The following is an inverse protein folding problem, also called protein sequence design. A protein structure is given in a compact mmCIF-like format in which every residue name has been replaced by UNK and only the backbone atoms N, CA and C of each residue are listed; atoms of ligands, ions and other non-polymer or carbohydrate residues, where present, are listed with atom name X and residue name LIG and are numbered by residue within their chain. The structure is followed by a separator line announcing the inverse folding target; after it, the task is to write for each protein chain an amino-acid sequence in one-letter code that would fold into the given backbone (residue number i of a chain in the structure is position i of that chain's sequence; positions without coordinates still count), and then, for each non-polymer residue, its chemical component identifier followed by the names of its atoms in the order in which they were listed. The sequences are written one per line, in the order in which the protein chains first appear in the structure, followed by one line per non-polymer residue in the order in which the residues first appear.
data_IF_654106213638
#
_entry.id   IF_654106213638
#
_cell.length_a   1.000
_cell.length_b   1.000
_cell.length_c   1.000
_cell.angle_alpha   90.00
_cell.angle_beta   90.00
_cell.angle_gamma   90.00
#
_symmetry.space_group_name_H-M   'P 1'
#
loop_
_entity.id
_entity.type
_entity.pdbx_description
1 polymer ?
#
# COMPACT_ATOMS: atom_id res chain seq x y z
N UNK A 1 21.70 -50.67 23.64
CA UNK A 1 21.88 -49.14 23.51
C UNK A 1 21.99 -48.53 22.58
N UNK A 2 20.77 -48.03 21.98
CA UNK A 2 19.87 -47.39 20.84
C UNK A 2 19.95 -45.68 21.68
N UNK A 3 20.33 -44.96 22.25
CA UNK A 3 19.40 -44.05 22.91
C UNK A 3 20.26 -42.53 22.32
N UNK A 4 21.88 -42.44 21.93
CA UNK A 4 22.46 -41.60 21.67
C UNK A 4 22.43 -40.81 20.23
N UNK A 5 21.97 -41.25 19.60
CA UNK A 5 21.32 -41.26 18.25
C UNK A 5 19.89 -40.11 17.67
N UNK A 6 19.21 -40.78 18.63
CA UNK A 6 18.23 -39.88 18.35
C UNK A 6 17.58 -38.63 18.93
N UNK A 7 18.78 -37.58 19.53
CA UNK A 7 18.59 -36.69 19.89
C UNK A 7 19.22 -35.67 18.92
N UNK A 8 20.41 -35.95 18.29
CA UNK A 8 20.35 -34.83 17.39
C UNK A 8 19.63 -34.94 16.32
N UNK A 9 19.45 -35.97 15.71
CA UNK A 9 17.85 -36.47 14.60
C UNK A 9 17.07 -35.46 14.90
N UNK A 10 16.05 -35.66 16.26
CA UNK A 10 15.15 -34.56 17.01
C UNK A 10 15.71 -33.12 16.78
N UNK A 11 16.70 -32.87 17.36
CA UNK A 11 17.51 -31.16 17.17
C UNK A 11 17.20 -31.06 15.52
N UNK A 12 17.93 -31.28 14.72
CA UNK A 12 17.81 -31.14 13.15
C UNK A 12 16.70 -31.10 12.89
N UNK A 13 15.72 -32.37 13.26
CA UNK A 13 14.43 -31.57 12.51
C UNK A 13 13.92 -31.52 13.13
N UNK A 14 14.18 -30.65 14.81
CA UNK A 14 13.00 -29.01 14.91
C UNK A 14 13.76 -27.81 14.40
N UNK A 15 15.11 -27.51 13.95
CA UNK A 15 15.75 -26.41 13.17
C UNK A 15 15.48 -26.54 12.06
N UNK A 16 15.15 -27.45 11.05
CA UNK A 16 14.13 -27.81 9.88
C UNK A 16 13.00 -27.03 9.99
N UNK A 17 11.92 -27.77 10.97
CA UNK A 17 10.83 -27.43 11.13
C UNK A 17 10.97 -25.94 11.76
N UNK A 18 11.65 -25.05 12.39
CA UNK A 18 11.82 -23.68 13.09
C UNK A 18 12.19 -23.17 11.40
N UNK A 19 12.83 -23.21 10.10
CA UNK A 19 13.43 -22.77 9.35
C UNK A 19 12.20 -23.14 8.57
N UNK A 20 11.60 -23.83 8.36
CA UNK A 20 10.79 -24.08 7.07
C UNK A 20 9.76 -22.88 7.83
N UNK A 21 9.10 -22.94 9.33
CA UNK A 21 8.06 -22.19 9.27
C UNK A 21 8.90 -20.65 9.59
N UNK A 22 9.68 -20.10 9.50
CA UNK A 22 9.98 -19.11 9.12
C UNK A 22 9.89 -18.39 7.48
N UNK A 23 10.47 -19.12 7.02
CA UNK A 23 10.71 -19.53 5.43
C UNK A 23 8.72 -19.53 5.06
N UNK A 24 8.12 -19.78 5.47
CA UNK A 24 6.52 -20.06 5.39
C UNK A 24 5.80 -18.84 6.47
N UNK A 25 6.22 -18.48 6.70
CA UNK A 25 6.02 -16.56 7.22
C UNK A 25 5.92 -15.64 6.48
N UNK A 26 4.73 -14.85 5.72
CA UNK A 26 4.84 -13.73 5.03
C UNK A 26 5.61 -13.01 5.72
N UNK A 27 6.96 -12.18 5.12
CA UNK A 27 7.77 -11.57 5.61
C UNK A 27 7.01 -9.97 5.50
N UNK A 28 6.40 -9.54 6.41
CA UNK A 28 6.00 -8.17 6.69
C UNK A 28 7.26 -7.36 6.10
N UNK A 29 6.70 -6.33 5.15
CA UNK A 29 8.27 -5.13 4.92
C UNK A 29 8.73 -4.47 6.14
N UNK A 30 9.76 -4.88 6.56
CA UNK A 30 10.72 -3.66 7.32
C UNK A 30 10.30 -2.41 8.00
N UNK A 31 10.14 -1.79 6.86
CA UNK A 31 9.09 -0.47 6.89
C UNK A 31 8.20 -0.49 7.31
N UNK A 32 7.88 -1.32 6.94
CA UNK A 32 6.39 -1.67 7.94
C UNK A 32 5.82 -2.14 8.78
N UNK A 33 7.07 -3.19 8.96
CA UNK A 33 7.17 -2.97 10.84
C UNK A 33 8.09 -1.96 11.99
N UNK A 34 8.28 -0.93 11.26
CA UNK A 34 9.12 0.27 11.94
C UNK A 34 7.63 0.92 12.11
N UNK A 35 6.70 1.51 10.80
CA UNK A 35 5.79 2.20 11.06
C UNK A 35 4.66 1.34 12.43
N UNK A 36 4.36 0.50 12.03
CA UNK A 36 3.61 -0.45 13.01
C UNK A 36 3.84 -0.15 14.13
N UNK A 37 5.63 -0.21 14.92
CA UNK A 37 5.82 -0.05 16.18
C UNK A 37 6.24 0.95 16.75
N UNK A 38 6.02 1.96 15.75
CA UNK A 38 5.60 3.89 15.77
C UNK A 38 4.50 4.00 16.37
N UNK A 39 3.55 3.49 15.54
CA UNK A 39 1.99 3.58 15.74
C UNK A 39 1.95 3.34 17.27
N UNK A 40 2.24 1.89 17.84
CA UNK A 40 1.74 1.06 18.57
C UNK A 40 2.46 2.31 19.99
N UNK A 41 3.54 2.45 19.72
CA UNK A 41 4.29 3.10 20.79
C UNK A 41 4.08 4.82 21.08
N UNK A 42 3.20 5.42 19.96
CA UNK A 42 3.25 6.68 20.18
C UNK A 42 1.76 7.60 20.59
N UNK A 43 1.22 6.12 20.05
CA UNK A 43 -0.42 6.53 20.10
C UNK A 43 -0.98 5.84 21.05
N UNK A 44 -2.01 6.62 21.72
CA UNK A 44 -2.50 5.77 22.98
C UNK A 44 -3.51 4.89 22.23
N UNK A 45 -4.03 3.72 22.78
CA UNK A 45 -4.23 2.99 22.27
C UNK A 45 -6.03 2.87 23.20
N UNK A 46 -6.67 3.86 23.38
CA UNK A 46 -7.81 3.85 24.25
C UNK A 46 -8.54 5.13 23.11
N UNK A 47 -7.55 6.08 22.53
CA UNK A 47 -7.92 6.89 21.59
C UNK A 47 -7.65 6.70 20.32
N UNK A 48 -7.02 6.00 20.07
CA UNK A 48 -6.41 5.28 18.26
C UNK A 48 -6.10 4.19 18.59
N UNK A 49 -7.00 3.69 17.45
CA UNK A 49 -7.24 1.89 16.98
C UNK A 49 -6.28 1.29 15.64
N UNK A 50 -5.10 0.81 15.39
CA UNK A 50 -5.00 0.71 14.28
C UNK A 50 -5.19 -0.46 13.83
N UNK A 51 -5.12 -1.00 12.59
CA UNK A 51 -5.31 -2.06 11.71
C UNK A 51 -4.21 -2.35 10.52
N UNK A 52 -3.69 -2.84 10.32
CA UNK A 52 -2.17 -3.41 9.24
C UNK A 52 -2.78 -4.55 8.02
N UNK A 53 -2.10 -4.67 7.22
CA UNK A 53 -1.98 -5.17 6.02
C UNK A 53 -3.26 -5.59 5.47
N UNK A 54 -4.27 -4.78 5.61
CA UNK A 54 -5.74 -4.98 4.51
C UNK A 54 -5.68 -5.44 3.30
N UNK A 55 -6.57 -5.97 2.89
CA UNK A 55 -6.71 -6.13 1.84
C UNK A 55 -8.33 -5.72 0.93
N UNK A 56 -8.65 -5.37 0.11
CA UNK A 56 -9.82 -4.53 0.27
C UNK A 56 -10.11 -4.44 -1.26
N UNK A 57 -11.26 -5.29 -1.48
CA UNK A 57 -11.85 -5.56 -2.96
C UNK A 57 -12.72 -3.89 -3.70
N UNK A 58 -12.02 -3.97 -4.79
CA UNK A 58 -12.23 -2.52 -5.93
C UNK A 58 -13.00 -2.98 -7.01
N UNK A 59 -13.78 -2.57 -7.81
CA UNK A 59 -14.02 -2.70 -8.98
C UNK A 59 -12.99 -2.75 -10.19
N UNK A 60 -12.14 -2.30 -9.40
CA UNK A 60 -10.31 -2.93 -10.97
C UNK A 60 -9.87 -4.13 -10.05
N UNK A 61 -10.50 -4.48 -8.93
CA UNK A 61 -9.54 -5.88 -8.57
C UNK A 61 -9.25 -5.71 -6.88
N UNK A 62 -8.13 -5.80 -6.33
CA UNK A 62 -8.04 -5.43 -5.15
C UNK A 62 -6.73 -4.66 -4.86
N UNK A 63 -6.84 -3.79 -3.95
CA UNK A 63 -5.94 -3.38 -3.32
C UNK A 63 -4.85 -3.41 -1.76
N UNK A 64 -3.89 -3.33 -1.38
CA UNK A 64 -3.33 -3.69 -0.18
C UNK A 64 -3.02 -2.30 0.34
N UNK A 65 -3.81 -2.43 1.68
CA UNK A 65 -2.84 -0.75 2.46
C UNK A 65 -2.45 -1.36 3.36
N UNK A 66 -1.38 -0.73 3.45
CA UNK A 66 -0.20 -0.94 5.04
C UNK A 66 -0.65 -0.58 6.30
N UNK A 67 -1.44 0.39 6.75
CA UNK A 67 -1.88 0.78 7.58
C UNK A 67 -2.78 1.37 7.95
N UNK A 68 -4.29 1.40 8.48
CA UNK A 68 -5.53 2.37 8.76
C UNK A 68 -5.15 2.72 10.56
N UNK A 69 -5.25 4.00 10.28
CA UNK A 69 -5.46 4.33 11.85
C UNK A 69 -7.08 5.05 12.54
N UNK A 70 -7.74 4.60 13.25
CA UNK A 70 -8.93 5.34 13.10
C UNK A 70 -8.96 5.79 14.87
N UNK A 71 -9.75 6.73 14.47
CA UNK A 71 -10.20 7.68 15.89
C UNK A 71 -10.72 8.39 15.83
N UNK A 72 -11.58 9.18 16.93
CA UNK A 72 -12.82 10.23 16.56
C UNK A 72 -11.95 11.68 15.78
N UNK A 73 -11.09 11.63 16.04
CA UNK A 73 -10.37 12.33 14.55
C UNK A 73 -10.03 12.16 13.62
N UNK A 74 -10.88 11.04 13.13
CA UNK A 74 -10.71 10.63 11.39
C UNK A 74 -10.04 9.49 11.39
N UNK A 75 -10.04 8.64 10.40
CA UNK A 75 -9.20 7.45 9.89
C UNK A 75 -8.02 8.20 8.47
N UNK A 76 -7.31 7.99 9.36
CA UNK A 76 -5.73 7.92 8.88
C UNK A 76 -5.39 6.57 7.87
N UNK A 77 -5.06 6.57 6.56
CA UNK A 77 -4.70 5.96 5.85
C UNK A 77 -3.21 6.09 4.97
N UNK A 78 -2.10 5.20 5.83
CA UNK A 78 -0.79 5.41 5.91
C UNK A 78 -0.19 4.50 4.72
N UNK A 79 0.45 4.91 3.93
CA UNK A 79 1.13 4.17 2.94
C UNK A 79 2.45 4.08 3.40
N UNK A 80 3.25 3.07 3.68
CA UNK A 80 4.65 3.13 3.43
C UNK A 80 6.01 3.35 2.90
N UNK A 81 7.29 4.32 2.78
CA UNK A 81 7.86 3.90 1.95
C UNK A 81 9.70 3.58 2.39
N UNK A 82 9.94 2.10 2.51
CA UNK A 82 11.39 2.12 2.82
C UNK A 82 12.25 2.32 1.33
N UNK A 83 13.02 4.06 1.61
CA UNK A 83 13.94 4.01 0.68
C UNK A 83 14.54 4.91 1.40
N UNK A 84 15.70 4.47 0.83
CA UNK A 84 17.42 5.26 1.52
C UNK A 84 17.48 6.31 0.30
N UNK A 85 18.16 7.46 0.49
CA UNK A 85 18.77 7.80 -0.47
C UNK A 85 18.04 9.69 -1.06
N UNK A 86 18.01 10.21 -2.09
CA UNK A 86 18.24 11.38 -2.84
C UNK A 86 16.28 10.74 -3.41
N UNK A 87 15.22 11.68 -2.68
CA UNK A 87 14.12 11.55 -3.05
C UNK A 87 13.85 12.92 -4.16
N UNK A 88 12.82 12.69 -4.93
CA UNK A 88 12.54 13.94 -5.87
C UNK A 88 11.23 13.68 -6.84
N UNK A 89 10.18 14.04 -5.79
CA UNK A 89 8.97 14.57 -6.90
C UNK A 89 8.07 15.55 -6.13
N UNK A 90 6.70 15.65 -6.66
CA UNK A 90 5.97 16.55 -6.21
C UNK A 90 4.76 15.78 -6.53
N UNK A 91 3.52 16.47 -6.09
CA UNK A 91 1.74 15.87 -6.43
C UNK A 91 1.48 15.42 -7.62
N UNK A 92 1.80 16.36 -8.38
CA UNK A 92 1.01 16.20 -9.86
C UNK A 92 2.13 14.87 -10.64
N UNK A 93 3.20 14.71 -10.48
CA UNK A 93 3.91 14.21 -11.46
C UNK A 93 3.58 12.22 -11.44
N UNK A 94 3.50 11.36 -12.10
CA UNK A 94 2.89 10.27 -11.85
C UNK A 94 3.92 9.23 -11.23
N UNK A 95 5.64 9.50 -11.62
CA UNK A 95 6.14 8.69 -10.83
C UNK A 95 7.40 9.54 -10.35
N UNK A 96 7.96 9.14 -9.25
CA UNK A 96 8.96 10.11 -8.36
C UNK A 96 10.35 9.33 -8.37
N UNK A 97 11.58 9.75 -8.21
CA UNK A 97 12.65 9.58 -8.45
C UNK A 97 13.54 9.38 -7.17
N UNK A 98 14.11 8.43 -7.06
CA UNK A 98 15.78 8.20 -5.56
C UNK A 98 16.62 7.97 -6.35
N UNK A 99 17.41 8.83 -6.13
CA UNK A 99 19.02 8.70 -6.42
C UNK A 99 19.74 7.92 -5.07
N UNK A 100 20.48 6.79 -5.08
CA UNK A 100 21.12 5.96 -4.44
C UNK A 100 22.26 6.25 -5.00
N UNK A 101 22.85 7.08 -4.43
CA UNK A 101 24.94 6.69 -5.03
C UNK A 101 24.24 7.64 -6.30
N UNK A 102 24.72 6.89 -7.28
CA UNK A 102 24.91 7.49 -8.59
C UNK A 102 23.78 6.58 -9.58
N UNK A 103 22.95 6.08 -8.77
CA UNK A 103 21.72 4.89 -9.49
C UNK A 103 20.82 6.05 -9.21
N UNK A 104 19.44 6.34 -10.32
CA UNK A 104 18.08 6.89 -10.27
C UNK A 104 17.66 5.46 -10.53
N UNK A 105 16.40 5.54 -9.67
CA UNK A 105 15.13 4.37 -9.85
C UNK A 105 14.19 5.25 -9.59
N UNK A 106 12.98 5.14 -10.86
CA UNK A 106 11.70 5.68 -10.67
C UNK A 106 10.55 4.81 -10.21
N UNK A 107 9.62 4.90 -9.16
CA UNK A 107 8.97 4.63 -8.91
C UNK A 107 7.75 5.34 -8.92
N UNK A 108 6.35 4.45 -8.27
CA UNK A 108 5.45 5.21 -8.75
C UNK A 108 5.04 6.06 -7.23
N UNK A 109 4.14 7.46 -8.12
CA UNK A 109 3.72 8.54 -7.01
C UNK A 109 3.02 8.16 -5.70
N UNK A 110 3.96 7.94 -4.39
CA UNK A 110 3.12 7.51 -3.19
C UNK A 110 1.81 7.70 -2.82
N UNK A 111 1.38 9.36 -3.29
CA UNK A 111 0.19 10.30 -3.21
C UNK A 111 -1.14 9.57 -3.57
N UNK A 112 -0.56 9.20 -5.04
CA UNK A 112 -1.59 8.41 -6.08
C UNK A 112 -2.03 7.74 -5.81
N UNK A 113 -0.86 6.14 -5.39
CA UNK A 113 -0.98 5.18 -4.46
C UNK A 113 -2.25 4.89 -3.40
N UNK A 114 -1.53 6.09 -2.66
CA UNK A 114 -2.34 6.13 -1.15
C UNK A 114 -3.88 6.77 -1.95
N UNK A 115 -3.91 7.87 -2.39
CA UNK A 115 -5.09 8.40 -2.69
C UNK A 115 -6.12 7.33 -3.35
N UNK A 116 -5.82 6.03 -3.95
CA UNK A 116 -6.54 4.80 -4.02
C UNK A 116 -6.84 4.01 -2.94
N UNK A 117 -5.86 4.08 -1.93
CA UNK A 117 -6.16 3.26 -1.16
C UNK A 117 -7.29 3.99 0.49
N UNK A 118 -7.12 5.48 0.41
CA UNK A 118 -7.82 6.21 0.64
C UNK A 118 -9.64 6.01 0.65
N UNK A 119 -9.41 6.15 -1.26
CA UNK A 119 -10.88 5.63 -1.71
C UNK A 119 -11.28 4.67 -1.28
N UNK A 120 -10.79 3.30 -1.97
CA UNK A 120 -10.88 1.83 -1.09
C UNK A 120 -11.32 2.15 0.78
N UNK A 121 -10.85 2.66 1.29
CA UNK A 121 -11.34 2.79 2.68
C UNK A 121 -11.97 3.65 2.94
N UNK A 122 -12.80 5.18 2.41
CA UNK A 122 -13.65 5.47 2.08
C UNK A 122 -14.95 4.63 1.77
N UNK A 123 -14.81 4.34 0.67
CA UNK A 123 -15.71 2.93 0.19
C UNK A 123 -16.40 2.15 0.85
N UNK A 124 -15.41 1.57 1.55
CA UNK A 124 -15.37 0.20 2.68
C UNK A 124 -16.48 0.98 4.04
N UNK A 125 -16.08 1.93 4.42
CA UNK A 125 -16.22 2.44 5.94
C UNK A 125 -17.81 3.79 5.31
N UNK A 126 -17.85 3.55 4.59
CA UNK A 126 -19.25 4.64 3.54
C UNK A 126 -19.09 5.88 4.58
N UNK A 127 -17.78 6.20 4.65
CA UNK A 127 -17.41 7.82 5.06
C UNK A 127 -17.83 8.97 4.72
N UNK A 128 -17.72 9.92 5.31
CA UNK A 128 -17.73 11.47 4.33
C UNK A 128 -16.31 11.66 4.06
N UNK A 129 -16.05 12.09 2.87
CA UNK A 129 -13.96 12.07 2.42
C UNK A 129 -13.35 12.81 3.22
N UNK A 130 -13.97 13.86 4.36
CA UNK A 130 -13.44 14.82 5.15
C UNK A 130 -12.99 14.22 6.35
N UNK A 131 -13.57 12.61 6.79
CA UNK A 131 -12.90 12.22 7.56
C UNK A 131 -11.87 11.58 7.50
N UNK A 132 -10.99 11.38 6.27
CA UNK A 132 -10.00 10.36 6.04
C UNK A 132 -8.91 11.07 5.46
N UNK A 133 -7.27 11.19 6.30
CA UNK A 133 -6.47 11.43 5.98
C UNK A 133 -5.54 10.47 5.18
N UNK A 134 -4.98 10.92 3.96
CA UNK A 134 -3.92 10.32 3.68
C UNK A 134 -2.62 10.80 4.04
N UNK A 135 -1.69 9.56 4.26
CA UNK A 135 -0.55 9.87 5.06
C UNK A 135 0.65 8.92 4.21
N UNK A 136 1.26 9.44 3.67
CA UNK A 136 2.65 8.58 3.41
C UNK A 136 4.00 8.97 4.00
N UNK A 137 4.79 7.81 4.25
CA UNK A 137 5.40 7.88 5.67
C UNK A 137 6.77 7.40 5.01
N UNK A 138 8.13 7.88 4.89
CA UNK A 138 9.69 7.48 4.72
C UNK A 138 10.24 7.11 5.89
N UNK A 139 10.17 5.72 5.44
CA UNK A 139 11.16 4.92 6.85
C UNK A 139 12.23 4.61 6.60
N UNK A 140 13.28 4.49 5.28
CA UNK A 140 14.20 4.49 5.00
C UNK A 140 15.47 5.48 5.17
N UNK A 141 16.50 5.67 5.26
CA UNK A 141 17.24 7.16 5.50
C UNK A 141 17.15 7.81 3.72
N UNK A 142 16.19 8.26 4.14
CA UNK A 142 15.92 8.96 2.68
C UNK A 142 16.07 10.93 2.94
N UNK A 143 16.30 11.52 1.95
CA UNK A 143 16.42 13.00 2.37
C UNK A 143 15.11 13.78 1.31
N UNK A 144 14.39 14.28 1.10
CA UNK A 144 13.72 15.06 0.05
C UNK A 144 14.22 16.07 -0.33
N UNK A 145 14.29 16.45 -1.73
CA UNK A 145 15.33 17.20 -2.16
C UNK A 145 13.97 18.20 -3.16
N UNK A 146 12.80 18.14 -2.85
CA UNK A 146 11.94 18.76 -3.55
C UNK A 146 11.03 18.87 -2.49
N UNK A 147 10.40 20.30 -2.56
CA UNK A 147 9.21 21.04 -1.48
C UNK A 147 8.03 19.61 -1.49
N UNK A 148 7.92 18.84 -0.13
CA UNK A 148 6.90 18.02 0.10
C UNK A 148 5.71 18.70 0.78
N UNK A 149 4.16 17.84 0.19
CA UNK A 149 2.67 18.61 0.80
C UNK A 149 2.75 17.85 2.41
N UNK A 150 2.40 18.62 3.18
CA UNK A 150 2.21 17.92 4.68
C UNK A 150 2.47 16.78 5.21
N UNK A 151 1.24 16.07 4.25
CA UNK A 151 1.12 14.74 4.16
C UNK A 151 2.11 13.64 3.82
N UNK A 152 3.16 14.19 3.41
CA UNK A 152 4.63 13.16 3.55
C UNK A 152 5.21 13.42 4.27
N UNK A 153 5.91 12.39 4.78
CA UNK A 153 6.27 12.57 6.36
C UNK A 153 7.69 11.59 6.64
N UNK A 154 8.69 11.92 6.88
CA UNK A 154 9.89 10.98 7.50
C UNK A 154 8.86 10.59 8.95
N UNK A 155 9.37 9.30 9.57
CA UNK A 155 8.77 8.26 10.34
C UNK A 155 8.67 9.31 11.97
N UNK A 156 9.54 10.05 12.20
CA UNK A 156 9.50 10.74 13.11
C UNK A 156 8.74 11.52 13.21
N UNK A 157 8.05 12.75 12.03
CA UNK A 157 6.71 13.16 11.50
C UNK A 157 5.27 12.27 12.15
N UNK A 158 4.94 10.81 11.79
CA UNK A 158 3.78 10.57 11.75
C UNK A 158 3.08 10.63 13.14
N UNK A 159 3.36 10.68 14.48
CA UNK A 159 2.83 10.98 15.55
C UNK A 159 2.60 12.40 15.52
N UNK A 160 3.39 13.18 15.42
CA UNK A 160 2.86 14.79 15.51
C UNK A 160 1.93 15.35 14.64
N UNK A 161 2.40 14.57 13.27
CA UNK A 161 1.04 14.52 12.07
C UNK A 161 -0.28 14.30 12.91
N UNK A 162 -0.45 12.55 12.91
CA UNK A 162 -1.64 12.38 13.37
C UNK A 162 -2.51 13.17 14.46
N UNK A 163 -1.75 13.26 15.31
CA UNK A 163 -2.15 14.39 17.00
C UNK A 163 -2.24 15.83 16.41
N UNK A 164 -2.16 16.64 15.42
CA UNK A 164 -2.09 17.59 15.27
C UNK A 164 -3.90 17.57 14.34
N UNK A 165 -4.16 16.36 14.01
CA UNK A 165 -5.45 16.17 14.13
C UNK A 165 -6.71 16.42 15.68
N UNK A 166 -7.31 17.54 15.56
CA UNK A 166 -7.92 17.83 16.85
C UNK A 166 -9.43 17.60 16.97
N UNK A 167 -10.45 18.18 15.51
CA UNK A 167 -11.53 17.94 15.25
C UNK A 167 -12.03 16.67 15.60
N UNK A 168 -13.12 16.78 16.36
CA UNK A 168 -13.94 15.62 16.32
C UNK A 168 -14.73 15.08 15.32
N UNK A 169 -14.50 14.26 14.27
CA UNK A 169 -14.88 13.86 13.03
C UNK A 169 -15.99 12.71 13.18
N UNK A 170 -16.15 11.76 13.80
CA UNK A 170 -16.36 10.82 13.84
C UNK A 170 -16.87 10.32 15.69
N UNK A 171 -18.04 9.89 15.94
CA UNK A 171 -18.38 9.74 16.97
C UNK A 171 -17.62 7.97 17.64
N UNK A 172 -18.16 7.52 18.77
CA UNK A 172 -17.32 6.78 19.27
C UNK A 172 -17.96 5.28 18.53
N UNK A 173 -19.44 5.19 18.23
CA UNK A 173 -19.83 3.75 17.41
C UNK A 173 -19.46 3.79 16.35
N UNK A 174 -19.11 5.17 15.51
CA UNK A 174 -18.55 4.84 13.89
C UNK A 174 -17.30 4.31 14.17
N UNK A 175 -16.29 5.02 15.31
CA UNK A 175 -14.76 4.45 15.43
C UNK A 175 -14.98 3.13 15.60
N UNK A 176 -15.75 1.98 16.41
CA UNK A 176 -16.17 0.74 16.80
C UNK A 176 -16.48 0.18 15.54
N UNK A 177 -17.28 0.52 14.90
CA UNK A 177 -18.20 -0.05 14.00
C UNK A 177 -16.86 -0.12 12.36
N UNK A 178 -15.93 0.49 12.40
CA UNK A 178 -15.43 1.35 11.47
C UNK A 178 -13.96 0.12 11.98
N UNK A 179 -13.53 0.19 13.00
CA UNK A 179 -12.52 -1.10 13.38
C UNK A 179 -12.55 -2.66 13.04
N UNK A 180 -14.36 -2.49 13.11
CA UNK A 180 -14.84 -4.51 13.05
C UNK A 180 -14.78 -4.70 11.51
N UNK A 181 -14.98 -3.28 10.93
CA UNK A 181 -15.43 -3.75 9.58
C UNK A 181 -13.79 -3.76 8.88
N UNK A 182 -12.83 -2.86 9.21
CA UNK A 182 -11.40 -3.33 8.92
C UNK A 182 -10.93 -4.54 9.12
N UNK A 183 -10.88 -4.60 10.44
CA UNK A 183 -10.35 -6.34 10.73
C UNK A 183 -11.07 -7.22 9.89
N UNK A 184 -12.26 -7.07 9.39
CA UNK A 184 -12.61 -8.62 8.76
C UNK A 184 -11.92 -8.70 6.88
N UNK A 185 -10.75 -7.38 6.81
CA UNK A 185 -10.30 -7.15 5.69
C UNK A 185 -8.82 -7.29 5.79
N UNK A 186 -8.61 -7.68 7.12
CA UNK A 186 -6.92 -7.94 7.32
C UNK A 186 -6.70 -9.24 6.54
N UNK A 187 -5.28 -8.77 5.81
CA UNK A 187 -5.13 -10.19 4.65
C UNK A 187 -4.65 -11.43 5.50
N UNK A 188 -4.79 -12.14 4.71
CA UNK A 188 -4.45 -13.60 5.37
C UNK A 188 -3.55 -13.92 4.24
N UNK A 189 -2.94 -15.61 3.74
CA UNK A 189 -2.27 -16.28 3.04
C UNK A 189 -3.20 -15.86 1.71
N UNK A 190 -4.48 -16.05 1.67
CA UNK A 190 -5.25 -16.41 0.60
C UNK A 190 -5.62 -14.90 -0.06
N UNK A 191 -5.83 -14.27 0.42
CA UNK A 191 -6.34 -13.40 0.02
C UNK A 191 -5.13 -12.38 -0.20
N UNK A 192 -3.95 -12.75 -0.04
CA UNK A 192 -2.60 -11.99 -0.69
C UNK A 192 -1.95 -12.66 -1.98
N UNK A 193 -2.50 -14.26 -2.01
CA UNK A 193 -2.71 -14.92 -3.31
C UNK A 193 -3.52 -14.36 -4.18
N UNK A 194 -4.97 -14.16 -4.03
CA UNK A 194 -5.92 -13.57 -4.46
C UNK A 194 -5.17 -12.17 -5.12
N UNK A 195 -4.88 -11.33 -4.40
CA UNK A 195 -3.84 -10.18 -4.51
C UNK A 195 -2.73 -10.11 -5.67
N UNK A 196 -1.96 -11.20 -5.64
CA UNK A 196 -0.73 -11.32 -6.75
C UNK A 196 -1.29 -11.69 -7.94
N UNK A 197 -2.45 -12.73 -7.89
CA UNK A 197 -2.90 -12.99 -8.91
C UNK A 197 -3.97 -12.05 -9.75
N UNK A 198 -4.12 -10.92 -9.39
CA UNK A 198 -5.46 -10.60 -9.65
C UNK A 198 -4.13 -9.16 -10.14
N UNK A 199 -3.29 -8.92 -9.33
CA UNK A 199 -2.29 -7.91 -10.38
C UNK A 199 -1.30 -8.52 -11.78
N UNK A 200 -0.91 -9.87 -11.50
CA UNK A 200 -0.69 -10.48 -12.47
C UNK A 200 -1.56 -10.69 -14.05
N UNK A 201 -2.97 -10.84 -13.54
CA UNK A 201 -4.21 -10.57 -14.46
C UNK A 201 -4.51 -9.30 -14.58
N UNK A 202 -4.52 -8.24 -14.19
CA UNK A 202 -4.14 -6.84 -14.04
C UNK A 202 -3.10 -6.46 -15.34
N UNK A 203 -2.15 -6.64 -15.24
CA UNK A 203 -0.52 -6.90 -16.36
C UNK A 203 -1.08 -7.75 -17.74
N UNK A 204 -1.53 -9.02 -17.70
CA UNK A 204 -1.64 -9.72 -19.02
C UNK A 204 -3.11 -9.14 -19.67
N UNK A 205 -3.80 -8.97 -19.08
CA UNK A 205 -5.26 -8.96 -19.24
C UNK A 205 -5.86 -7.75 -18.79
N UNK A 206 -5.31 -5.77 -19.23
CA UNK A 206 -5.77 -5.46 -18.55
C UNK A 206 -7.29 -4.54 -18.89
N UNK A 207 -7.71 -4.28 -18.00
CA UNK A 207 -9.26 -3.54 -17.77
C UNK A 207 -8.96 -2.11 -18.09
N UNK A 208 -9.91 -1.56 -18.82
CA UNK A 208 -10.21 -0.08 -19.64
C UNK A 208 -11.02 0.58 -17.70
N UNK A 209 -9.87 1.52 -17.34
CA UNK A 209 -9.84 2.02 -16.09
C UNK A 209 -11.18 3.35 -16.15
N UNK A 210 -11.68 3.97 -17.53
CA UNK A 210 -12.42 4.74 -17.95
C UNK A 210 -13.90 4.03 -17.80
N UNK A 211 -14.04 2.39 -18.60
CA UNK A 211 -15.37 2.26 -19.08
C UNK A 211 -15.06 0.34 -18.53
N UNK A 212 -14.46 0.24 -17.45
CA UNK A 212 -14.79 -1.11 -17.63
C UNK A 212 -14.36 -2.01 -18.74
N UNK A 213 -14.51 -2.10 -19.95
CA UNK A 213 -13.48 -3.36 -20.60
C UNK A 213 -12.32 -3.75 -21.27
N UNK A 214 -12.29 -4.77 -21.61
CA UNK A 214 -11.10 -5.17 -21.90
C UNK A 214 -10.25 -4.21 -23.12
N UNK A 215 -8.76 -4.14 -22.87
CA UNK A 215 -8.17 -3.26 -23.33
C UNK A 215 -7.27 -4.36 -24.20
N UNK A 216 -7.18 -4.00 -25.28
CA UNK A 216 -6.44 -4.12 -26.55
C UNK A 216 -5.27 -3.91 -26.87
N UNK A 217 -3.97 -4.80 -27.11
CA UNK A 217 -2.68 -4.19 -27.37
C UNK A 217 -2.62 -3.58 -29.06
N UNK A 218 -2.07 -2.38 -28.51
CA UNK A 218 -1.97 -1.64 -29.91
C UNK A 218 -0.65 -0.99 -30.45
N UNK A 219 -0.28 -0.71 -31.45
CA UNK A 219 0.83 0.06 -32.34
C UNK A 219 0.38 1.36 -32.21
N UNK A 220 0.64 2.70 -31.60
CA UNK A 220 0.92 3.86 -31.94
C UNK A 220 1.61 4.22 -33.11
N UNK A 221 0.25 4.44 -34.36
CA UNK A 221 0.70 5.01 -35.47
C UNK A 221 1.54 6.51 -35.90
N UNK A 222 1.25 7.39 -34.39
CA UNK A 222 1.90 8.62 -34.99
C UNK A 222 2.32 8.91 -33.55
N UNK A 223 2.78 10.33 -33.74
CA UNK A 223 3.21 10.83 -32.47
C UNK A 223 4.50 10.71 -31.91
N UNK A 224 5.48 11.01 -31.11
CA UNK A 224 6.72 10.44 -30.27
C UNK A 224 6.43 9.11 -30.11
N UNK A 225 5.73 8.74 -29.93
CA UNK A 225 5.70 6.99 -29.30
C UNK A 225 5.47 6.41 -30.97
N UNK A 226 5.44 6.75 -31.75
CA UNK A 226 5.14 5.55 -32.58
C UNK A 226 5.98 4.60 -33.08
N UNK A 227 5.61 3.54 -33.27
CA UNK A 227 5.87 2.06 -33.45
C UNK A 227 5.97 1.11 -31.99
N UNK A 228 5.73 2.09 -31.01
CA UNK A 228 5.65 1.75 -29.51
C UNK A 228 4.31 0.55 -29.31
N UNK A 229 4.02 0.21 -28.40
CA UNK A 229 3.08 -0.59 -28.13
C UNK A 229 2.40 0.16 -26.86
N UNK A 230 0.98 -0.28 -26.65
CA UNK A 230 0.14 0.50 -25.80
C UNK A 230 -1.10 -0.59 -25.73
N UNK A 231 -1.93 -0.22 -24.67
CA UNK A 231 -3.32 -0.53 -24.32
C UNK A 231 -4.14 0.26 -24.60
N UNK A 232 -5.17 -0.03 -25.25
CA UNK A 232 -6.14 1.01 -25.61
C UNK A 232 -7.04 0.18 -25.93
N UNK A 233 -8.33 0.89 -25.71
CA UNK A 233 -9.14 -0.02 -24.95
C UNK A 233 -10.42 -0.15 -26.52
N UNK A 234 -10.83 -1.59 -25.74
CA UNK A 234 -11.77 -2.16 -26.93
C UNK A 234 -13.07 -1.34 -27.05
N UNK A 235 -13.31 -0.39 -26.17
CA UNK A 235 -14.71 0.10 -26.93
C UNK A 235 -14.58 1.77 -27.64
N UNK A 236 -13.20 1.72 -27.96
CA UNK A 236 -12.97 2.71 -29.08
C UNK A 236 -13.97 2.78 -30.20
N UNK A 237 -14.53 3.51 -31.01
CA UNK A 237 -14.09 5.15 -30.79
C UNK A 237 -15.18 6.08 -29.22
N UNK A 238 -15.95 5.25 -28.97
CA UNK A 238 -16.46 5.63 -27.55
C UNK A 238 -15.76 5.83 -26.25
N UNK A 239 -14.88 5.23 -25.84
CA UNK A 239 -13.64 5.09 -24.88
C UNK A 239 -12.38 5.01 -25.37
N UNK A 240 -11.78 6.15 -25.68
CA UNK A 240 -10.28 6.08 -25.60
C UNK A 240 -8.53 6.33 -24.56
N UNK A 241 -9.70 5.66 -24.04
CA UNK A 241 -8.42 5.22 -22.62
C UNK A 241 -7.64 4.24 -23.69
N UNK A 242 -6.38 4.92 -22.69
CA UNK A 242 -5.10 3.90 -23.43
C UNK A 242 -4.25 3.96 -21.98
N UNK A 243 -3.07 3.12 -21.94
CA UNK A 243 -2.26 2.62 -20.82
C UNK A 243 -1.52 1.93 -21.78
N UNK A 244 0.20 2.38 -21.22
CA UNK A 244 1.82 1.99 -21.36
C UNK A 244 1.43 0.43 -20.94
N UNK A 245 2.03 -0.20 -22.42
CA UNK A 245 2.53 -1.31 -22.32
C UNK A 245 3.93 -1.25 -21.37
N UNK A 246 4.02 -2.26 -20.97
CA UNK A 246 5.06 -1.76 -19.66
C UNK A 246 6.17 -1.89 -20.87
#
# INVERSE_FOLDING_TARGET
MPSETLLPVLALALLGFVILLRLLRPSVDPGERRVRATIRRGLDPGRYQAVHDLTIQTPDGTTQVDHVVVSQFGVFVIETKDLSGWIFGDERSKRWTQVLFKRKHQFQNPLHQNYKHRRAVEDLLELDPRCLHSVVVFVGNSEFKTPMPPNVLRRRGLIPYIRSKADTLLSVDQVEASIDLLREHVSNRETRREHMENLERNVRDPVCPSCGKPMVLRTAKTGPKAGGQLWGCSGFPRCRATKSSL
#
